data_IF_912087931649
#
_entry.id   IF_912087931649
#
_cell.length_a   1.000
_cell.length_b   1.000
_cell.length_c   1.000
_cell.angle_alpha   90.00
_cell.angle_beta   90.00
_cell.angle_gamma   90.00
#
_symmetry.space_group_name_H-M   'P 1'
#
loop_
_entity.id
_entity.type
_entity.pdbx_description
1 polymer ?
#
# COMPACT_ATOMS: atom_id res chain seq x y z
N UNK A 1 3.45 -32.08 -41.84
CA UNK A 1 4.29 -31.55 -43.33
C UNK A 1 5.06 -31.26 -42.99
N UNK A 2 6.30 -31.85 -42.86
CA UNK A 2 7.91 -31.22 -42.78
C UNK A 2 8.38 -30.53 -44.16
N UNK A 3 8.03 -28.99 -44.32
CA UNK A 3 8.93 -28.81 -45.28
C UNK A 3 10.47 -28.02 -45.21
N UNK A 4 11.47 -28.79 -45.31
CA UNK A 4 12.87 -27.76 -45.53
C UNK A 4 13.18 -27.40 -46.29
N UNK A 5 13.31 -26.19 -47.03
CA UNK A 5 13.67 -25.90 -48.38
C UNK A 5 15.35 -25.63 -48.12
N UNK A 6 15.64 -25.85 -49.50
CA UNK A 6 17.61 -25.90 -49.14
C UNK A 6 17.91 -24.76 -49.54
N UNK A 7 19.01 -24.61 -48.53
CA UNK A 7 19.64 -23.34 -48.42
C UNK A 7 19.11 -22.49 -47.49
N UNK A 8 19.55 -22.68 -46.34
CA UNK A 8 19.20 -21.80 -44.98
C UNK A 8 17.49 -22.32 -44.46
N UNK A 9 17.98 -22.96 -43.18
CA UNK A 9 16.92 -23.42 -42.82
C UNK A 9 15.81 -22.72 -42.18
N UNK A 10 14.80 -22.86 -42.63
CA UNK A 10 13.57 -21.91 -42.26
C UNK A 10 13.00 -23.52 -41.74
N UNK A 11 12.64 -23.38 -40.67
CA UNK A 11 11.42 -24.19 -39.88
C UNK A 11 10.29 -24.01 -39.72
N UNK A 12 8.89 -24.30 -40.31
CA UNK A 12 7.69 -23.69 -39.66
C UNK A 12 6.78 -25.16 -39.07
N UNK A 13 6.43 -24.21 -38.00
CA UNK A 13 5.66 -24.99 -37.43
C UNK A 13 3.98 -24.64 -37.56
N UNK A 14 3.19 -25.44 -37.67
CA UNK A 14 1.48 -24.96 -37.20
C UNK A 14 0.93 -25.08 -35.67
N UNK A 15 0.68 -23.55 -35.24
CA UNK A 15 0.66 -23.97 -33.76
C UNK A 15 -1.05 -23.91 -33.61
N UNK A 16 -2.06 -24.10 -34.27
CA UNK A 16 -3.42 -23.83 -34.65
C UNK A 16 -3.91 -22.90 -35.24
N UNK A 17 -5.09 -22.32 -34.92
CA UNK A 17 -5.74 -21.21 -34.92
C UNK A 17 -6.01 -19.85 -34.08
N UNK A 18 -5.98 -18.84 -34.23
CA UNK A 18 -6.29 -17.89 -33.54
C UNK A 18 -8.17 -17.55 -32.78
N UNK A 19 -8.52 -16.73 -32.15
CA UNK A 19 -9.73 -16.43 -31.88
C UNK A 19 -10.58 -16.10 -32.87
N UNK A 20 -9.88 -16.01 -34.53
CA UNK A 20 -11.02 -15.45 -35.88
C UNK A 20 -10.73 -16.80 -36.59
N UNK A 21 -10.36 -17.58 -36.56
CA UNK A 21 -10.12 -18.85 -37.06
C UNK A 21 -9.01 -18.76 -37.71
N UNK A 22 -7.84 -17.89 -38.01
CA UNK A 22 -6.85 -17.61 -39.08
C UNK A 22 -5.49 -18.35 -38.23
N UNK A 23 -5.05 -19.54 -38.74
CA UNK A 23 -3.98 -20.10 -38.74
C UNK A 23 -2.92 -19.48 -38.05
N UNK A 24 -2.69 -19.91 -37.15
CA UNK A 24 -1.14 -19.45 -36.43
C UNK A 24 -0.07 -20.12 -36.90
N UNK A 25 0.98 -20.09 -37.31
CA UNK A 25 2.29 -20.20 -37.93
C UNK A 25 3.36 -19.68 -37.41
N UNK A 26 4.49 -20.21 -36.99
CA UNK A 26 5.80 -19.35 -36.49
C UNK A 26 6.76 -20.30 -37.21
N UNK A 27 7.68 -19.28 -37.28
CA UNK A 27 9.30 -19.52 -38.59
C UNK A 27 10.34 -19.37 -37.54
N UNK A 28 11.53 -19.69 -37.92
CA UNK A 28 12.82 -19.55 -37.35
C UNK A 28 13.73 -20.09 -38.41
N UNK A 29 14.36 -18.92 -38.48
CA UNK A 29 15.94 -18.90 -39.68
C UNK A 29 16.97 -19.27 -38.79
N UNK A 30 17.39 -19.88 -38.85
CA UNK A 30 18.65 -20.41 -37.82
C UNK A 30 19.71 -20.20 -38.70
N UNK A 31 20.82 -19.95 -38.60
CA UNK A 31 22.56 -19.56 -38.94
C UNK A 31 23.07 -20.34 -38.43
N UNK A 32 23.86 -21.51 -39.28
CA UNK A 32 24.85 -22.49 -38.42
C UNK A 32 26.51 -21.82 -38.30
N UNK A 33 26.63 -21.99 -37.69
CA UNK A 33 28.39 -21.81 -36.78
C UNK A 33 28.89 -22.11 -38.09
N UNK A 34 29.77 -20.89 -38.64
CA UNK A 34 31.20 -21.11 -39.67
C UNK A 34 31.90 -22.75 -39.49
N UNK A 35 32.13 -23.12 -40.20
CA UNK A 35 32.90 -24.49 -40.35
C UNK A 35 32.18 -25.95 -40.05
N UNK A 36 30.95 -25.57 -39.82
CA UNK A 36 29.97 -27.17 -40.00
C UNK A 36 29.66 -27.81 -41.27
N UNK A 37 30.25 -28.85 -41.88
CA UNK A 37 29.70 -29.55 -43.20
C UNK A 37 28.93 -30.69 -43.14
N UNK A 38 28.55 -31.11 -43.93
CA UNK A 38 27.96 -32.18 -44.26
C UNK A 38 27.30 -33.12 -42.83
N UNK A 39 27.45 -34.31 -42.53
CA UNK A 39 26.26 -34.59 -41.40
C UNK A 39 26.80 -33.97 -39.83
N UNK A 40 27.32 -33.32 -40.09
CA UNK A 40 27.13 -32.93 -38.61
C UNK A 40 26.77 -31.49 -38.62
N UNK A 41 26.48 -30.83 -39.80
CA UNK A 41 25.47 -29.84 -40.13
C UNK A 41 24.14 -30.18 -39.81
N UNK A 42 23.80 -31.57 -40.45
CA UNK A 42 21.82 -31.55 -40.47
C UNK A 42 22.07 -32.03 -39.00
N UNK A 43 22.98 -32.52 -38.26
CA UNK A 43 22.55 -33.15 -36.71
C UNK A 43 22.35 -31.43 -36.05
N UNK A 44 23.06 -30.61 -36.18
CA UNK A 44 23.23 -29.27 -35.78
C UNK A 44 21.37 -28.64 -36.39
N UNK A 45 21.51 -28.74 -37.34
CA UNK A 45 20.11 -28.04 -37.80
C UNK A 45 18.49 -29.19 -37.00
N UNK A 46 18.87 -30.29 -37.66
CA UNK A 46 18.02 -31.25 -36.67
C UNK A 46 17.25 -30.79 -35.11
N UNK A 47 18.67 -30.64 -34.64
CA UNK A 47 19.05 -30.38 -33.02
C UNK A 47 17.92 -29.03 -32.00
N UNK A 48 18.19 -27.92 -33.72
CA UNK A 48 17.68 -26.83 -33.21
C UNK A 48 16.14 -26.70 -33.70
N UNK A 49 15.96 -27.88 -34.45
CA UNK A 49 14.33 -27.85 -35.28
C UNK A 49 14.00 -28.10 -34.21
N UNK A 50 14.46 -29.65 -33.15
CA UNK A 50 13.38 -29.98 -32.37
C UNK A 50 13.24 -28.73 -30.85
N UNK A 51 14.27 -28.52 -30.86
CA UNK A 51 14.39 -27.13 -29.92
C UNK A 51 13.06 -26.26 -29.97
N UNK A 52 13.43 -25.23 -31.21
CA UNK A 52 12.59 -24.94 -31.47
C UNK A 52 10.81 -25.45 -32.04
N UNK A 53 10.88 -26.71 -32.19
CA UNK A 53 9.22 -27.62 -31.78
C UNK A 53 9.06 -27.59 -30.75
N UNK A 54 9.80 -27.95 -29.88
CA UNK A 54 9.43 -28.15 -28.17
C UNK A 54 8.86 -26.73 -27.47
N UNK A 55 9.78 -25.29 -27.96
CA UNK A 55 9.47 -24.00 -27.69
C UNK A 55 8.37 -23.80 -28.04
N UNK A 56 7.85 -23.80 -29.58
CA UNK A 56 6.71 -23.49 -29.95
C UNK A 56 5.38 -24.47 -29.48
N UNK A 57 5.59 -26.05 -29.03
CA UNK A 57 4.37 -26.65 -28.17
C UNK A 57 4.49 -25.74 -26.80
N UNK A 58 5.40 -25.74 -26.00
CA UNK A 58 5.63 -25.32 -24.91
C UNK A 58 4.79 -23.60 -24.68
N UNK A 59 4.36 -22.89 -26.18
CA UNK A 59 3.89 -21.86 -26.49
C UNK A 59 4.88 -20.60 -26.02
N UNK A 60 6.32 -21.35 -26.07
CA UNK A 60 7.16 -19.58 -25.53
C UNK A 60 7.53 -19.25 -27.17
N UNK A 61 7.75 -19.53 -28.25
CA UNK A 61 7.86 -18.94 -29.52
C UNK A 61 6.94 -17.68 -29.96
N UNK A 62 5.85 -17.77 -29.04
CA UNK A 62 4.86 -16.66 -29.47
C UNK A 62 5.73 -15.29 -28.88
N UNK A 63 6.17 -15.72 -27.95
CA UNK A 63 6.68 -13.76 -26.85
C UNK A 63 8.25 -14.12 -26.64
N UNK A 64 9.31 -14.57 -27.32
CA UNK A 64 10.44 -14.39 -27.33
C UNK A 64 10.62 -13.55 -27.74
N UNK A 65 9.99 -12.46 -28.35
CA UNK A 65 10.36 -10.99 -28.47
C UNK A 65 10.09 -10.19 -27.59
N UNK A 66 8.91 -10.62 -26.60
CA UNK A 66 8.35 -9.57 -26.10
C UNK A 66 9.35 -8.56 -24.88
N UNK A 67 8.81 -7.73 -24.90
CA UNK A 67 9.63 -6.54 -24.02
C UNK A 67 9.12 -7.11 -22.70
N UNK A 68 9.47 -6.45 -21.50
CA UNK A 68 9.24 -6.38 -20.22
C UNK A 68 8.27 -5.47 -19.85
N UNK A 69 8.25 -4.11 -20.47
CA UNK A 69 7.16 -3.63 -20.60
C UNK A 69 5.84 -4.09 -21.50
N UNK A 70 5.73 -4.43 -22.48
CA UNK A 70 4.58 -5.31 -22.82
C UNK A 70 3.96 -5.86 -21.93
N UNK A 71 4.37 -6.93 -21.14
CA UNK A 71 4.46 -8.22 -20.16
C UNK A 71 3.58 -7.43 -19.30
N UNK A 72 4.28 -6.29 -18.38
CA UNK A 72 3.47 -5.38 -17.65
C UNK A 72 2.18 -4.86 -18.29
N UNK A 73 1.96 -4.25 -19.30
CA UNK A 73 0.85 -4.29 -19.87
C UNK A 73 0.24 -5.11 -19.88
N UNK A 74 -0.04 -6.31 -20.18
CA UNK A 74 -0.47 -7.53 -20.35
C UNK A 74 -1.10 -7.91 -18.91
N UNK A 75 -0.19 -7.22 -18.07
CA UNK A 75 -0.59 -8.01 -17.06
C UNK A 75 -0.82 -6.87 -15.82
N UNK A 76 -0.84 -5.88 -16.53
CA UNK A 76 -2.36 -4.61 -15.65
C UNK A 76 -3.53 -4.97 -16.42
N UNK A 77 -3.57 -4.85 -17.74
CA UNK A 77 -5.29 -5.32 -18.59
C UNK A 77 -5.68 -6.22 -17.86
N UNK A 78 -4.95 -8.43 -17.94
CA UNK A 78 -5.65 -9.17 -17.33
C UNK A 78 -5.44 -9.46 -16.36
N UNK A 79 -4.72 -9.14 -15.15
CA UNK A 79 -4.51 -9.31 -13.98
C UNK A 79 -4.92 -8.52 -13.15
N UNK A 80 -4.15 -7.60 -12.88
CA UNK A 80 -4.45 -6.04 -11.99
C UNK A 80 -5.47 -5.71 -12.16
N UNK A 81 -6.15 -5.11 -13.19
CA UNK A 81 -7.09 -4.16 -12.94
C UNK A 81 -8.56 -4.93 -12.78
N UNK A 82 -8.63 -6.33 -13.49
CA UNK A 82 -9.70 -6.82 -12.87
C UNK A 82 -9.27 -8.16 -11.94
N UNK A 83 -8.32 -8.10 -10.97
CA UNK A 83 -8.58 -8.91 -9.65
C UNK A 83 -8.06 -8.54 -8.37
N UNK A 84 -7.51 -7.54 -8.43
CA UNK A 84 -6.77 -6.88 -7.18
C UNK A 84 -7.21 -5.71 -7.14
N UNK A 85 -7.28 -5.16 -5.91
CA UNK A 85 -7.90 -3.94 -5.40
C UNK A 85 -7.03 -2.63 -6.11
N UNK A 86 -8.38 -1.43 -6.24
CA UNK A 86 -7.86 -0.54 -7.38
C UNK A 86 -6.41 0.27 -6.40
N UNK A 87 -6.12 0.32 -5.26
CA UNK A 87 -4.92 0.72 -4.03
C UNK A 87 -3.72 -0.14 -4.32
N UNK A 88 -3.73 -1.39 -4.46
CA UNK A 88 -2.67 -1.92 -5.14
C UNK A 88 -2.40 -2.13 -6.12
N UNK A 89 -3.37 -2.07 -7.50
CA UNK A 89 -3.39 -1.51 -8.53
C UNK A 89 -2.67 -0.16 -8.69
N UNK A 90 -2.85 1.20 -7.74
CA UNK A 90 -2.34 2.23 -8.20
C UNK A 90 -0.98 2.53 -7.35
N UNK A 91 -0.75 1.31 -6.47
CA UNK A 91 1.03 1.37 -5.49
C UNK A 91 2.25 0.71 -6.91
N UNK A 92 1.23 -0.30 -7.68
CA UNK A 92 2.23 -1.03 -8.64
C UNK A 92 2.14 -0.18 -10.13
N UNK A 93 1.34 0.84 -10.00
CA UNK A 93 1.66 1.90 -11.58
C UNK A 93 2.62 2.59 -10.85
N UNK A 94 2.62 3.29 -9.43
CA UNK A 94 3.53 4.25 -8.68
C UNK A 94 5.04 3.38 -8.87
N UNK A 95 5.38 2.21 -8.86
CA UNK A 95 6.10 1.44 -9.00
C UNK A 95 7.21 1.38 -10.11
N UNK A 96 6.06 1.39 -11.43
CA UNK A 96 6.55 0.95 -12.58
C UNK A 96 7.58 1.76 -12.97
N UNK A 97 7.95 2.72 -13.27
CA UNK A 97 8.20 4.03 -13.88
C UNK A 97 10.09 3.54 -13.79
N UNK A 98 10.34 3.37 -12.64
CA UNK A 98 11.56 2.55 -12.11
C UNK A 98 11.83 1.56 -12.89
N UNK A 99 10.89 0.09 -12.93
CA UNK A 99 11.19 -0.96 -13.64
C UNK A 99 11.26 -0.38 -15.25
N UNK A 100 10.59 0.02 -15.54
CA UNK A 100 10.63 0.51 -17.11
C UNK A 100 11.67 0.90 -17.21
N UNK A 101 12.31 1.97 -16.52
CA UNK A 101 13.83 2.59 -16.88
C UNK A 101 14.86 1.66 -16.95
N UNK A 102 15.02 0.71 -15.95
CA UNK A 102 15.57 -0.32 -15.53
C UNK A 102 16.07 -1.14 -16.65
N UNK A 103 14.89 -1.83 -16.71
CA UNK A 103 14.24 -3.23 -17.18
C UNK A 103 13.19 -3.30 -18.59
N UNK A 104 12.51 -2.35 -18.60
CA UNK A 104 11.60 -2.22 -19.57
C UNK A 104 11.55 -2.60 -21.28
N UNK A 105 13.22 -2.58 -21.53
CA UNK A 105 13.48 -2.43 -22.81
C UNK A 105 14.06 -3.82 -23.21
N UNK A 106 14.25 -4.62 -22.09
CA UNK A 106 15.07 -5.76 -22.46
C UNK A 106 13.95 -6.99 -23.09
N UNK A 107 13.97 -7.94 -23.22
CA UNK A 107 13.16 -9.04 -23.66
C UNK A 107 13.19 -10.23 -22.56
N UNK A 108 12.04 -10.43 -22.12
CA UNK A 108 11.80 -11.22 -20.85
C UNK A 108 12.34 -12.52 -20.79
N UNK A 109 12.75 -13.27 -22.14
CA UNK A 109 13.21 -14.71 -21.95
C UNK A 109 14.93 -14.52 -21.72
N UNK A 110 15.29 -12.65 -21.59
CA UNK A 110 16.82 -12.62 -21.50
C UNK A 110 16.94 -11.91 -20.19
N UNK A 111 16.11 -11.81 -19.26
CA UNK A 111 16.16 -11.30 -17.69
C UNK A 111 16.46 -12.91 -16.95
N UNK A 112 17.52 -12.27 -16.46
CA UNK A 112 18.12 -12.89 -15.03
C UNK A 112 18.45 -12.95 -14.05
N UNK A 113 18.10 -13.32 -13.01
CA UNK A 113 18.46 -13.15 -11.46
C UNK A 113 19.82 -12.25 -11.41
N UNK A 114 20.55 -11.75 -12.15
CA UNK A 114 21.81 -11.17 -12.56
C UNK A 114 21.37 -9.79 -12.49
N UNK A 115 20.94 -9.86 -13.16
CA UNK A 115 19.66 -8.31 -13.92
C UNK A 115 18.91 -7.57 -12.57
N UNK A 116 18.07 -8.36 -12.28
CA UNK A 116 17.53 -7.89 -11.17
C UNK A 116 17.55 -7.87 -10.17
N UNK A 117 18.86 -8.52 -9.53
CA UNK A 117 19.98 -7.95 -8.23
C UNK A 117 21.01 -6.71 -8.53
N UNK A 118 21.04 -6.39 -9.71
CA UNK A 118 21.84 -5.03 -10.17
C UNK A 118 20.25 -4.08 -10.14
N UNK A 119 19.23 -4.20 -10.50
CA UNK A 119 18.22 -3.56 -10.31
C UNK A 119 18.07 -2.99 -9.06
N UNK A 120 18.22 -4.10 -8.17
CA UNK A 120 18.07 -3.73 -6.52
C UNK A 120 19.03 -3.02 -6.14
N UNK A 121 20.70 -3.23 -6.26
CA UNK A 121 21.29 -2.79 -5.70
C UNK A 121 21.74 -1.10 -6.27
N UNK A 122 20.99 -0.77 -7.50
CA UNK A 122 20.71 0.59 -7.92
C UNK A 122 19.55 1.39 -7.21
N UNK A 123 19.01 0.55 -6.58
CA UNK A 123 17.94 1.34 -5.93
C UNK A 123 18.95 1.55 -4.42
N UNK A 124 19.50 0.84 -3.83
CA UNK A 124 19.78 0.81 -2.50
C UNK A 124 20.95 1.98 -2.63
N UNK A 125 21.10 2.33 -3.50
CA UNK A 125 22.68 3.55 -3.85
C UNK A 125 22.58 5.10 -3.66
N UNK A 126 23.40 5.50 -3.12
CA UNK A 126 23.12 7.06 -2.85
C UNK A 126 22.30 7.77 -4.17
N UNK A 127 21.28 8.78 -3.96
CA UNK A 127 20.88 9.27 -5.18
C UNK A 127 19.83 8.90 -5.57
N UNK A 128 19.20 7.35 -5.56
CA UNK A 128 18.59 6.90 -5.88
C UNK A 128 16.86 6.89 -5.56
N UNK A 129 16.62 8.14 -4.40
CA UNK A 129 15.36 8.82 -3.62
C UNK A 129 15.70 10.16 -4.22
N UNK A 130 14.79 10.19 -5.69
CA UNK A 130 14.63 11.48 -6.42
C UNK A 130 13.69 12.53 -5.55
N UNK A 131 13.36 12.78 -4.13
CA UNK A 131 12.69 13.42 -3.46
C UNK A 131 13.52 14.78 -3.18
N UNK A 132 13.81 15.95 -4.20
CA UNK A 132 14.66 16.99 -4.00
C UNK A 132 12.54 17.97 -3.73
N UNK A 133 13.20 18.60 -2.65
CA UNK A 133 11.92 19.53 -2.43
C UNK A 133 12.48 20.83 -3.17
N UNK A 134 11.02 21.81 -3.38
CA UNK A 134 11.42 23.02 -3.73
C UNK A 134 11.14 24.16 -2.74
N UNK A 135 11.79 25.45 -2.75
CA UNK A 135 11.38 26.19 -1.57
C UNK A 135 11.79 27.78 -2.48
N UNK A 136 10.42 28.58 -2.37
CA UNK A 136 10.53 29.50 -3.11
C UNK A 136 11.37 30.38 -3.18
N UNK A 137 11.97 30.86 -3.77
CA UNK A 137 12.92 32.51 -4.00
C UNK A 137 11.88 33.93 -3.70
N UNK A 138 12.86 34.61 -3.17
CA UNK A 138 12.27 35.88 -2.93
C UNK A 138 11.89 36.64 -4.39
N UNK A 139 12.19 36.12 -5.19
CA UNK A 139 11.47 36.67 -6.49
C UNK A 139 10.40 36.41 -7.00
N UNK A 140 9.79 34.70 -6.52
CA UNK A 140 8.59 34.52 -6.69
C UNK A 140 7.78 34.54 -5.43
N UNK A 141 8.04 34.99 -4.53
CA UNK A 141 7.60 35.22 -3.44
C UNK A 141 7.11 37.00 -3.31
N UNK A 142 7.67 37.82 -3.93
CA UNK A 142 7.52 39.18 -4.32
C UNK A 142 6.49 39.40 -5.24
N UNK A 143 6.26 38.75 -6.34
CA UNK A 143 5.05 38.12 -6.74
C UNK A 143 3.68 37.76 -6.69
N UNK A 144 3.74 37.06 -5.17
CA UNK A 144 2.89 36.63 -4.88
C UNK A 144 2.36 37.31 -3.35
N UNK A 145 1.63 38.60 -4.05
CA UNK A 145 1.15 39.00 -2.71
C UNK A 145 -0.37 38.81 -2.17
N UNK A 146 -0.71 38.82 -1.03
CA UNK A 146 -1.65 37.96 -0.75
C UNK A 146 -2.84 38.56 -1.32
N UNK A 147 -3.45 39.49 -1.64
CA UNK A 147 -4.80 39.30 -3.35
C UNK A 147 -4.32 38.33 -4.20
N UNK A 148 -3.25 38.10 -4.65
CA UNK A 148 -2.76 37.49 -6.08
C UNK A 148 -2.42 35.78 -6.12
N UNK A 149 -2.51 35.07 -4.66
CA UNK A 149 -2.03 33.96 -4.42
C UNK A 149 -3.39 32.97 -4.57
N UNK A 150 -4.54 33.38 -4.49
CA UNK A 150 -5.54 32.71 -4.91
C UNK A 150 -5.82 32.31 -5.96
N UNK A 151 -5.61 33.68 -7.01
CA UNK A 151 -5.30 33.59 -8.68
C UNK A 151 -4.41 33.05 -9.08
N UNK A 152 -3.03 33.07 -8.55
CA UNK A 152 -1.88 32.04 -8.46
C UNK A 152 -2.44 30.40 -8.37
N UNK A 153 -3.03 30.52 -7.26
CA UNK A 153 -3.24 28.64 -7.04
C UNK A 153 -4.45 28.48 -8.30
N UNK A 154 -5.13 28.78 -8.90
CA UNK A 154 -6.13 28.59 -9.55
C UNK A 154 -5.48 28.18 -10.94
N UNK A 155 -4.58 29.49 -11.42
CA UNK A 155 -3.56 29.52 -12.87
C UNK A 155 -2.89 28.56 -12.79
N UNK A 156 -2.06 27.84 -11.56
CA UNK A 156 -1.43 26.76 -11.32
C UNK A 156 -1.64 25.70 -11.42
N UNK A 157 -3.41 25.59 -11.08
CA UNK A 157 -3.95 24.50 -10.69
C UNK A 157 -3.56 23.42 -9.51
N UNK A 158 -3.17 24.51 -8.23
CA UNK A 158 -2.41 23.78 -6.93
C UNK A 158 -3.37 23.99 -6.19
N UNK A 159 -3.87 23.41 -4.62
CA UNK A 159 -4.45 23.96 -3.48
C UNK A 159 -3.80 25.17 -2.94
N UNK A 160 -5.12 25.84 -2.55
CA UNK A 160 -4.84 27.20 -1.98
C UNK A 160 -3.10 26.66 -0.97
N UNK A 161 -3.35 26.02 -0.32
CA UNK A 161 -2.32 25.05 1.02
C UNK A 161 -0.94 25.25 0.52
N UNK A 162 -1.05 24.47 -0.68
CA UNK A 162 0.39 24.66 -1.98
C UNK A 162 1.12 26.09 -1.89
N UNK A 163 -0.15 26.75 -2.17
CA UNK A 163 0.08 28.22 -2.22
C UNK A 163 0.23 29.26 -0.73
N UNK A 164 -0.43 28.52 0.48
CA UNK A 164 0.39 29.19 1.69
C UNK A 164 1.52 28.44 1.91
N UNK A 165 2.37 27.03 1.69
CA UNK A 165 3.33 26.31 2.02
C UNK A 165 4.36 27.75 1.32
N UNK A 166 4.33 27.44 0.39
CA UNK A 166 4.94 27.96 -0.76
C UNK A 166 5.55 30.21 -0.25
N UNK A 167 4.36 30.93 0.08
CA UNK A 167 4.40 32.27 0.71
C UNK A 167 5.27 31.67 2.05
N UNK A 168 5.26 31.06 2.60
CA UNK A 168 5.55 30.88 3.83
C UNK A 168 7.29 30.39 4.16
N UNK A 169 7.92 29.85 2.65
CA UNK A 169 8.77 29.47 2.87
C UNK A 169 8.94 27.95 3.28
N UNK A 170 7.87 27.24 3.01
CA UNK A 170 7.91 25.56 3.15
C UNK A 170 8.18 24.94 1.73
N UNK A 171 9.05 23.79 2.02
CA UNK A 171 9.38 23.26 1.09
C UNK A 171 7.93 22.48 -0.21
N UNK A 172 7.90 22.40 -1.20
CA UNK A 172 6.83 21.17 -1.79
C UNK A 172 7.44 20.66 -2.78
N UNK A 173 6.51 19.71 -3.24
CA UNK A 173 7.53 19.10 -4.25
C UNK A 173 7.77 19.33 -5.84
N UNK A 174 8.30 18.70 -6.45
CA UNK A 174 9.06 19.39 -7.81
C UNK A 174 7.75 19.56 -8.73
N UNK A 175 6.79 18.96 -8.89
CA UNK A 175 5.26 18.94 -9.55
C UNK A 175 4.61 20.12 -9.29
N UNK A 176 4.42 20.45 -8.04
CA UNK A 176 4.12 21.90 -7.30
C UNK A 176 4.64 22.87 -8.18
N UNK A 177 5.92 22.54 -7.90
CA UNK A 177 7.03 24.13 -8.28
C UNK A 177 6.79 24.02 -9.72
N UNK A 178 7.06 23.02 -10.02
CA UNK A 178 6.97 23.36 -11.71
C UNK A 178 5.84 24.09 -12.14
N UNK A 179 4.51 23.68 -11.60
CA UNK A 179 3.12 24.18 -12.08
C UNK A 179 3.04 25.85 -11.04
N UNK A 180 3.49 26.07 -10.18
CA UNK A 180 3.34 27.30 -9.89
C UNK A 180 4.53 28.07 -10.54
N UNK A 181 5.91 27.57 -11.26
CA UNK A 181 7.04 28.54 -12.12
C UNK A 181 6.39 28.73 -12.76
N UNK A 182 6.06 27.76 -13.76
CA UNK A 182 5.11 27.86 -15.17
C UNK A 182 3.66 28.99 -15.04
N UNK A 183 2.92 29.14 -14.02
CA UNK A 183 1.90 29.64 -14.08
C UNK A 183 2.48 31.58 -13.48
N UNK A 184 3.57 31.34 -12.65
CA UNK A 184 4.65 32.79 -12.91
C UNK A 184 5.36 33.15 -13.81
N UNK A 185 5.42 32.62 -14.99
CA UNK A 185 6.12 32.93 -16.17
C UNK A 185 7.46 32.77 -16.28
N UNK A 186 8.02 32.32 -15.07
CA UNK A 186 9.11 32.21 -14.12
C UNK A 186 9.95 30.38 -14.71
N UNK A 187 11.60 30.66 -15.28
CA UNK A 187 12.51 29.44 -15.19
C UNK A 187 12.12 28.57 -13.68
N UNK A 188 12.17 27.45 -14.00
CA UNK A 188 11.76 27.26 -12.49
C UNK A 188 13.17 27.12 -11.09
N UNK A 189 14.25 27.09 -12.08
CA UNK A 189 15.73 27.35 -11.36
C UNK A 189 15.37 29.24 -10.52
N UNK A 190 14.88 30.02 -11.20
CA UNK A 190 14.44 31.35 -10.85
C UNK A 190 13.67 31.66 -9.60
N UNK A 191 12.54 30.79 -9.84
CA UNK A 191 11.31 30.45 -8.80
C UNK A 191 11.47 29.46 -7.48
N UNK A 192 11.93 28.92 -8.10
CA UNK A 192 12.55 27.58 -6.61
C UNK A 192 13.98 27.33 -6.55
N UNK A 193 14.45 27.48 -5.10
CA UNK A 193 15.72 26.76 -4.79
C UNK A 193 15.65 25.31 -4.55
N UNK A 194 16.14 24.08 -5.39
CA UNK A 194 16.32 22.99 -5.12
C UNK A 194 16.79 22.92 -3.66
N UNK A 195 16.11 22.08 -2.66
CA UNK A 195 16.87 21.49 -1.72
C UNK A 195 16.60 20.10 -2.04
N UNK A 196 18.09 19.34 -2.66
CA UNK A 196 18.46 18.02 -2.46
C UNK A 196 18.03 17.59 -1.33
N UNK A 197 17.07 16.47 -0.86
CA UNK A 197 17.86 15.90 0.42
C UNK A 197 18.70 14.72 -0.42
N UNK A 198 20.00 15.22 0.63
CA UNK A 198 21.26 13.91 0.06
C UNK A 198 20.22 12.78 -0.32
N UNK A 199 21.14 12.55 -1.93
CA UNK A 199 20.29 11.30 -2.29
C UNK A 199 20.12 10.42 -1.57
N UNK A 200 19.50 9.67 -0.29
CA UNK A 200 19.46 8.63 0.14
C UNK A 200 19.18 7.32 -0.30
N UNK A 201 19.61 6.26 0.06
CA UNK A 201 19.10 5.20 -0.05
C UNK A 201 18.06 4.62 -0.18
N UNK A 202 17.08 4.03 -1.20
CA UNK A 202 15.70 3.42 -0.61
C UNK A 202 16.07 2.18 0.62
N UNK A 203 15.15 2.58 1.49
CA UNK A 203 15.25 2.20 2.17
C UNK A 203 14.57 0.40 1.81
N UNK A 204 14.93 -0.91 2.51
CA UNK A 204 14.93 -1.82 2.01
C UNK A 204 13.81 -2.54 1.79
N UNK A 205 12.98 -2.42 2.97
CA UNK A 205 10.99 -2.63 2.91
C UNK A 205 10.60 -1.70 1.22
N UNK A 206 10.99 -0.88 0.85
CA UNK A 206 10.35 -0.16 -0.33
C UNK A 206 11.23 -1.19 -1.37
N UNK A 207 12.81 -1.44 -1.27
CA UNK A 207 12.87 -2.51 -2.28
C UNK A 207 12.77 -3.56 -2.90
N UNK A 208 12.32 -4.23 -1.67
CA UNK A 208 11.10 -5.44 -1.15
C UNK A 208 9.74 -5.40 -1.89
N UNK A 209 9.36 -4.18 -1.96
CA UNK A 209 8.05 -4.19 -2.80
C UNK A 209 8.20 -4.09 -4.47
N UNK A 210 9.51 -3.45 -4.93
CA UNK A 210 9.47 -3.63 -6.46
C UNK A 210 9.94 -4.93 -6.65
N UNK A 211 10.79 -5.92 -5.32
CA UNK A 211 10.60 -7.47 -6.33
C UNK A 211 9.41 -8.07 -5.92
N UNK A 212 8.30 -8.06 -4.77
CA UNK A 212 7.56 -8.32 -4.89
C UNK A 212 6.78 -8.17 -6.31
N UNK A 213 6.41 -7.02 -6.90
CA UNK A 213 5.72 -6.74 -8.03
C UNK A 213 6.21 -7.39 -9.47
N UNK A 214 7.91 -7.50 -9.22
CA UNK A 214 8.28 -8.34 -10.72
C UNK A 214 8.22 -9.53 -9.89
N UNK A 215 8.06 -10.05 -9.01
CA UNK A 215 8.09 -11.74 -8.60
C UNK A 215 6.16 -12.08 -9.22
N UNK A 216 5.30 -11.02 -9.09
CA UNK A 216 3.76 -11.32 -9.44
C UNK A 216 4.03 -11.39 -10.74
N UNK A 217 4.58 -10.47 -11.53
CA UNK A 217 4.80 -10.45 -13.04
C UNK A 217 4.95 -11.50 -13.44
N UNK A 218 6.09 -12.09 -13.54
CA UNK A 218 7.20 -13.34 -13.41
C UNK A 218 6.20 -14.74 -13.28
N UNK A 219 5.87 -14.58 -12.02
CA UNK A 219 4.70 -15.47 -11.95
C UNK A 219 3.41 -15.72 -12.62
N UNK A 220 2.65 -14.71 -13.39
CA UNK A 220 2.02 -15.04 -14.24
C UNK A 220 2.99 -15.18 -15.71
N UNK A 221 3.87 -14.36 -15.95
CA UNK A 221 4.60 -15.07 -17.30
C UNK A 221 4.90 -16.57 -17.68
N UNK A 222 5.37 -16.95 -16.02
CA UNK A 222 4.83 -18.77 -16.36
C UNK A 222 3.71 -19.20 -16.39
N UNK A 223 2.41 -18.66 -15.60
CA UNK A 223 1.58 -19.36 -15.87
C UNK A 223 0.37 -19.23 -17.03
N UNK A 224 0.98 -17.67 -17.83
CA UNK A 224 1.23 -17.78 -19.38
C UNK A 224 1.72 -18.60 -20.21
N UNK A 225 2.70 -18.99 -19.95
CA UNK A 225 3.71 -19.80 -20.68
C UNK A 225 4.34 -19.04 -21.64
N UNK A 226 4.79 -17.69 -20.88
CA UNK A 226 5.51 -16.66 -21.87
C UNK A 226 7.42 -16.85 -21.61
N UNK A 227 7.12 -17.55 -20.15
CA UNK A 227 8.62 -17.73 -19.86
C UNK A 227 8.46 -19.05 -19.15
N UNK A 228 9.48 -19.88 -19.31
CA UNK A 228 9.64 -21.52 -18.35
C UNK A 228 10.01 -21.06 -16.94
N UNK A 229 10.61 -20.08 -16.68
CA UNK A 229 11.43 -20.61 -15.65
C UNK A 229 10.70 -18.62 -14.73
N UNK A 230 10.81 -18.34 -13.26
CA UNK A 230 10.50 -17.24 -12.67
C UNK A 230 11.95 -16.68 -12.43
N UNK A 231 12.88 -15.83 -13.07
CA UNK A 231 13.74 -15.45 -12.69
C UNK A 231 14.03 -14.68 -10.87
N UNK A 232 12.77 -14.19 -10.53
CA UNK A 232 12.89 -13.81 -9.28
C UNK A 232 12.73 -14.54 -7.85
N UNK A 233 12.58 -15.75 -8.35
CA UNK A 233 12.60 -17.21 -6.94
C UNK A 233 14.06 -17.38 -6.98
N UNK A 234 14.83 -16.82 -7.98
CA UNK A 234 16.60 -17.25 -7.81
C UNK A 234 17.22 -15.95 -7.45
N UNK A 235 16.42 -14.82 -7.49
CA UNK A 235 17.02 -13.38 -6.97
C UNK A 235 16.83 -13.69 -5.83
N UNK A 236 17.90 -12.83 -5.13
CA UNK A 236 17.83 -12.88 -3.59
C UNK A 236 16.75 -11.43 -3.35
N UNK A 237 16.15 -11.73 -2.39
CA UNK A 237 15.19 -10.80 -2.22
C UNK A 237 16.19 -10.07 -1.02
N UNK A 238 15.82 -8.46 -1.45
CA UNK A 238 16.47 -7.38 -0.34
C UNK A 238 15.73 -7.65 1.02
N UNK A 239 16.72 -7.70 1.72
CA UNK A 239 16.58 -7.94 2.96
C UNK A 239 15.69 -6.13 3.96
N UNK A 240 14.02 -6.49 4.45
CA UNK A 240 13.69 -5.46 4.83
C UNK A 240 14.45 -5.17 6.30
N UNK A 241 14.31 -3.73 6.76
CA UNK A 241 14.47 -3.88 7.90
C UNK A 241 13.37 -4.35 8.98
N UNK A 242 13.31 -5.35 10.02
CA UNK A 242 12.22 -4.93 11.04
C UNK A 242 12.10 -3.79 11.72
N UNK A 243 11.18 -3.34 11.79
CA UNK A 243 11.14 -2.18 12.13
C UNK A 243 10.38 -2.97 14.08
N UNK A 244 11.00 -2.37 14.69
CA UNK A 244 10.33 -2.42 16.45
C UNK A 244 9.05 -1.81 16.45
N UNK A 245 8.03 -2.79 17.07
CA UNK A 245 6.79 -2.23 16.83
C UNK A 245 6.76 -1.33 18.57
N UNK A 246 6.33 -0.51 17.51
CA UNK A 246 6.08 1.56 18.47
C UNK A 246 4.12 0.73 19.26
N UNK A 247 4.35 1.24 20.47
CA UNK A 247 3.08 0.91 21.45
C UNK A 247 2.93 2.10 22.27
N UNK A 248 1.98 2.28 23.22
CA UNK A 248 2.15 2.74 24.18
C UNK A 248 1.98 2.01 25.76
N UNK A 249 2.98 2.20 26.81
CA UNK A 249 2.73 1.57 27.97
C UNK A 249 1.28 2.36 28.70
N UNK A 250 0.67 1.88 29.66
CA UNK A 250 -0.67 2.03 30.35
C UNK A 250 -0.80 3.67 30.96
N UNK A 251 0.38 3.65 31.71
CA UNK A 251 1.13 5.23 31.78
C UNK A 251 0.48 6.50 30.43
N UNK A 252 1.11 5.63 29.93
CA UNK A 252 1.16 6.86 28.27
C UNK A 252 -0.23 7.27 28.06
N UNK A 253 -0.66 5.57 28.21
CA UNK A 253 -2.28 5.99 27.45
C UNK A 253 -3.20 6.61 28.25
N UNK A 254 -2.89 6.63 29.56
CA UNK A 254 -3.67 7.58 30.55
C UNK A 254 -3.56 8.95 30.43
N UNK A 255 -1.78 9.31 30.25
CA UNK A 255 -1.61 10.57 29.62
C UNK A 255 -2.48 11.03 28.79
N UNK A 256 -2.60 10.29 27.49
CA UNK A 256 -2.98 10.41 25.84
C UNK A 256 -4.55 10.93 26.38
N UNK A 257 -5.13 10.14 27.18
CA UNK A 257 -6.84 10.11 26.65
C UNK A 257 -6.47 11.42 28.14
N UNK A 258 -6.07 11.87 28.93
CA UNK A 258 -6.09 13.20 29.43
C UNK A 258 -5.82 14.43 28.70
N UNK A 259 -4.83 14.24 27.54
CA UNK A 259 -4.21 15.37 26.75
C UNK A 259 -5.45 15.64 25.42
N UNK A 260 -6.17 14.57 25.29
CA UNK A 260 -7.40 14.16 24.62
C UNK A 260 -8.65 15.26 24.46
N UNK A 261 -8.88 15.83 25.89
CA UNK A 261 -9.48 17.05 26.19
C UNK A 261 -9.27 18.41 25.25
N UNK A 262 -7.53 18.20 24.96
CA UNK A 262 -7.49 19.69 24.36
C UNK A 262 -7.78 19.25 22.59
N UNK A 263 -8.07 18.10 22.36
CA UNK A 263 -8.09 17.74 21.02
C UNK A 263 -9.62 18.15 20.65
N UNK A 264 -9.74 18.42 18.88
CA UNK A 264 -10.71 18.54 18.03
C UNK A 264 -11.47 17.53 18.52
N UNK A 265 -12.75 17.41 18.81
CA UNK A 265 -14.01 16.30 19.36
C UNK A 265 -13.79 15.22 18.26
N UNK A 266 -13.55 15.08 17.00
CA UNK A 266 -13.62 14.26 16.00
C UNK A 266 -11.91 13.59 15.69
N UNK A 267 -11.46 14.12 16.54
CA UNK A 267 -9.96 13.43 16.28
C UNK A 267 -9.42 13.07 18.10
N UNK A 268 -10.23 13.28 18.78
CA UNK A 268 -10.22 13.02 20.04
C UNK A 268 -11.29 11.44 19.77
N UNK A 269 -12.33 11.26 19.33
CA UNK A 269 -12.85 10.13 19.21
C UNK A 269 -12.59 9.00 18.41
N UNK A 270 -11.37 9.39 17.19
CA UNK A 270 -11.12 8.48 16.41
C UNK A 270 -9.62 8.11 17.41
N UNK A 271 -9.23 8.54 17.88
CA UNK A 271 -7.86 8.11 18.79
C UNK A 271 -8.06 7.44 19.83
N UNK A 272 -9.47 7.72 20.51
CA UNK A 272 -10.11 7.16 21.27
C UNK A 272 -11.02 5.38 20.91
N UNK A 273 -11.37 5.55 19.62
CA UNK A 273 -11.79 4.10 18.88
C UNK A 273 -10.69 3.24 18.99
N UNK A 274 -9.60 3.93 18.41
CA UNK A 274 -8.46 3.79 18.25
C UNK A 274 -7.76 2.85 19.30
N UNK A 275 -7.89 3.35 20.09
CA UNK A 275 -7.27 2.55 21.85
C UNK A 275 -8.20 1.76 22.20
N UNK A 276 -9.83 1.72 22.00
CA UNK A 276 -10.86 0.82 22.80
C UNK A 276 -10.73 -0.06 22.31
N UNK A 277 -10.60 -0.58 20.23
CA UNK A 277 -11.35 -1.33 19.65
C UNK A 277 -10.19 -2.08 18.80
N UNK A 278 -8.88 -1.24 18.86
CA UNK A 278 -8.02 -1.96 17.95
C UNK A 278 -7.96 -1.20 16.55
N UNK A 279 -8.96 -1.13 15.63
CA UNK A 279 -9.55 -0.74 14.57
C UNK A 279 -8.51 -0.18 13.48
N UNK A 280 -8.60 -0.44 12.64
CA UNK A 280 -7.30 -0.20 11.65
C UNK A 280 -8.06 1.35 11.34
N UNK A 281 -6.91 2.85 10.81
CA UNK A 281 -7.46 3.89 10.96
C UNK A 281 -8.67 3.99 9.47
N UNK A 282 -8.22 3.21 8.89
CA UNK A 282 -9.29 3.00 7.12
C UNK A 282 -10.74 2.52 7.88
N UNK A 283 -10.73 1.55 8.67
CA UNK A 283 -12.02 0.56 9.09
C UNK A 283 -12.73 2.31 10.20
N UNK A 284 -11.58 2.80 11.22
CA UNK A 284 -12.53 3.94 12.07
C UNK A 284 -13.08 4.78 10.93
N UNK A 285 -12.29 5.40 10.16
CA UNK A 285 -13.07 6.60 9.21
C UNK A 285 -13.80 6.44 8.30
N UNK A 286 -13.94 4.96 8.12
CA UNK A 286 -14.95 4.33 7.51
C UNK A 286 -16.39 4.04 7.74
N UNK A 287 -16.36 3.88 9.66
CA UNK A 287 -17.56 3.53 10.21
C UNK A 287 -19.04 4.62 9.64
N UNK A 288 -20.12 4.02 10.54
CA UNK A 288 -21.52 4.82 10.32
C UNK A 288 -22.29 4.91 11.31
N UNK A 289 -23.14 5.77 11.57
CA UNK A 289 -23.73 5.40 13.03
C UNK A 289 -24.73 4.30 12.57
N UNK A 290 -25.07 4.06 12.02
CA UNK A 290 -26.15 2.47 11.78
C UNK A 290 -24.74 1.11 11.93
N UNK A 291 -23.08 1.26 11.93
CA UNK A 291 -22.49 0.20 12.37
C UNK A 291 -22.59 0.23 13.91
N UNK A 292 -22.91 1.24 14.38
CA UNK A 292 -22.79 1.06 16.04
C UNK A 292 -23.96 0.51 16.48
N UNK A 293 -24.61 -0.36 17.62
CA UNK A 293 -25.71 -0.40 18.11
C UNK A 293 -25.39 -0.54 19.42
N UNK A 294 -26.21 0.24 19.60
CA UNK A 294 -26.13 1.23 21.34
C UNK A 294 -26.56 0.48 22.53
N UNK A 295 -27.62 -0.52 22.01
CA UNK A 295 -28.87 -1.22 23.24
C UNK A 295 -27.65 -2.76 22.96
N UNK A 296 -27.18 -3.11 22.05
CA UNK A 296 -26.60 -4.65 21.88
C UNK A 296 -25.02 -4.01 22.20
N UNK A 297 -24.25 -3.00 22.74
CA UNK A 297 -23.17 -2.49 22.93
C UNK A 297 -22.08 -3.53 21.68
N UNK A 298 -22.60 -3.19 20.53
CA UNK A 298 -21.67 -3.48 19.43
C UNK A 298 -21.30 -2.61 18.21
N UNK A 299 -19.93 -2.86 17.72
CA UNK A 299 -19.80 -2.59 16.38
C UNK A 299 -19.21 -3.43 15.56
N UNK A 300 -20.22 -2.44 14.51
CA UNK A 300 -19.90 -3.54 12.99
C UNK A 300 -18.77 -3.05 11.95
N UNK A 301 -17.88 -4.09 11.95
CA UNK A 301 -16.58 -3.69 11.06
C UNK A 301 -16.82 -4.03 9.51
N UNK A 302 -17.41 -3.47 8.49
CA UNK A 302 -18.03 -4.06 7.25
C UNK A 302 -17.55 -3.20 6.05
N UNK A 303 -17.12 -2.19 6.65
CA UNK A 303 -15.69 -1.64 5.27
C UNK A 303 -14.99 -0.69 5.61
N UNK A 304 -13.74 -0.02 4.72
CA UNK A 304 -12.69 0.65 5.19
C UNK A 304 -12.72 1.52 4.16
N UNK A 305 -12.05 3.09 4.52
CA UNK A 305 -12.03 3.99 3.54
C UNK A 305 -11.04 3.96 3.13
N UNK A 306 -10.45 4.34 2.14
CA UNK A 306 -9.18 4.61 1.28
C UNK A 306 -8.91 5.55 0.61
N UNK A 307 -7.52 5.96 0.36
CA UNK A 307 -6.94 7.30 -0.26
C UNK A 307 -6.57 6.38 -1.46
N UNK A 308 -6.49 6.97 -2.57
CA UNK A 308 -6.15 6.12 -3.93
C UNK A 308 -5.93 7.95 -4.50
N UNK A 309 -4.40 8.18 -5.19
CA UNK A 309 -4.34 9.33 -5.86
C UNK A 309 -5.26 8.81 -7.06
N UNK A 310 -5.53 10.42 -7.50
CA UNK A 310 -6.27 10.87 -8.80
C UNK A 310 -7.89 10.35 -8.71
N UNK A 311 -8.34 9.29 -7.65
CA UNK A 311 -9.32 8.90 -7.47
C UNK A 311 -10.37 9.68 -6.17
N UNK A 312 -9.08 9.98 -5.26
CA UNK A 312 -10.00 10.72 -3.84
C UNK A 312 -9.78 9.43 -2.63
N UNK A 313 -11.05 9.91 -2.09
CA UNK A 313 -11.08 9.17 -1.27
C UNK A 313 -12.89 8.23 -1.82
N UNK A 314 -12.33 6.77 -1.22
CA UNK A 314 -13.19 5.24 -1.76
C UNK A 314 -13.24 4.46 -0.60
N UNK A 315 -14.62 3.99 -0.31
CA UNK A 315 -15.10 2.66 0.46
C UNK A 315 -14.84 1.72 -0.03
N UNK A 316 -14.03 0.71 0.56
CA UNK A 316 -14.01 -0.46 -0.08
C UNK A 316 -14.15 -1.69 0.90
N UNK A 317 -14.71 -3.25 0.49
CA UNK A 317 -15.20 -4.28 1.43
C UNK A 317 -14.19 -4.56 1.93
N UNK A 318 -13.97 -5.02 3.50
CA UNK A 318 -12.67 -5.50 4.03
C UNK A 318 -12.06 -6.59 3.08
N UNK A 319 -10.68 -6.54 3.25
CA UNK A 319 -9.75 -7.46 2.38
C UNK A 319 -10.19 -8.91 2.88
N UNK A 320 -10.76 -9.30 3.43
CA UNK A 320 -10.42 -10.45 4.36
C UNK A 320 -11.84 -10.93 4.62
N UNK A 321 -12.82 -11.92 5.29
CA UNK A 321 -13.77 -12.06 5.48
C UNK A 321 -13.56 -11.99 7.06
N UNK A 322 -12.38 -12.39 7.86
CA UNK A 322 -12.05 -12.36 8.98
C UNK A 322 -12.13 -10.98 9.54
N UNK A 323 -11.58 -9.70 8.11
CA UNK A 323 -12.31 -8.39 8.79
C UNK A 323 -13.74 -7.36 8.82
N UNK A 324 -14.51 -8.21 7.89
CA UNK A 324 -16.01 -8.38 8.61
C UNK A 324 -16.29 -8.74 9.99
N UNK A 325 -16.12 -8.28 10.64
CA UNK A 325 -16.73 -8.51 12.06
C UNK A 325 -17.25 -7.44 13.11
N UNK A 326 -17.59 -8.01 13.50
CA UNK A 326 -19.26 -7.36 14.83
C UNK A 326 -18.57 -7.97 16.18
N UNK A 327 -17.91 -7.18 17.23
CA UNK A 327 -17.72 -7.13 18.88
C UNK A 327 -18.12 -5.90 19.69
N UNK A 328 -18.28 -6.51 20.75
CA UNK A 328 -18.94 -5.98 21.95
C UNK A 328 -17.95 -4.87 22.09
N UNK A 329 -18.08 -3.67 22.85
CA UNK A 329 -17.52 -2.57 23.40
C UNK A 329 -18.66 -2.23 24.65
N UNK A 330 -16.78 -1.66 25.56
CA UNK A 330 -17.70 -1.14 26.59
C UNK A 330 -18.58 0.10 26.84
N UNK A 331 -18.93 0.27 28.48
CA UNK A 331 -19.45 1.37 28.38
C UNK A 331 -18.44 2.63 27.95
N UNK A 332 -17.69 3.38 28.45
CA UNK A 332 -16.97 4.34 28.11
C UNK A 332 -16.59 4.53 26.42
N UNK A 333 -16.63 3.36 25.97
CA UNK A 333 -16.40 3.69 24.34
C UNK A 333 -17.95 4.11 23.77
N UNK A 334 -19.29 3.70 24.47
CA UNK A 334 -20.28 3.71 24.07
C UNK A 334 -20.27 5.45 24.14
N UNK A 335 -20.20 5.87 25.80
CA UNK A 335 -20.69 7.02 26.04
C UNK A 335 -20.03 7.87 25.36
N UNK A 336 -18.73 8.10 25.23
CA UNK A 336 -17.86 9.02 24.19
C UNK A 336 -18.28 9.20 22.43
N UNK A 337 -19.15 8.04 22.43
CA UNK A 337 -19.35 8.47 21.23
C UNK A 337 -20.84 8.73 21.02
N UNK A 338 -21.62 8.80 22.27
CA UNK A 338 -22.98 9.18 22.51
C UNK A 338 -22.70 11.21 22.00
N UNK A 339 -21.73 11.57 22.99
CA UNK A 339 -21.32 12.74 23.05
C UNK A 339 -20.60 13.21 21.82
N UNK A 340 -20.18 12.69 21.07
CA UNK A 340 -19.52 12.51 19.59
C UNK A 340 -20.88 12.79 19.20
N UNK A 341 -21.53 11.97 18.63
CA UNK A 341 -22.94 12.14 18.36
C UNK A 341 -23.78 13.59 18.22
N UNK A 342 -23.84 14.15 19.53
CA UNK A 342 -24.01 15.54 19.96
C UNK A 342 -23.51 16.28 19.51
N UNK A 343 -22.05 16.16 19.41
CA UNK A 343 -21.43 17.29 18.86
C UNK A 343 -21.54 17.43 17.48
N UNK A 344 -21.14 16.32 16.34
CA UNK A 344 -21.71 15.98 15.13
C UNK A 344 -23.04 16.56 14.74
N UNK A 345 -23.97 16.62 15.57
CA UNK A 345 -25.77 16.56 15.58
C UNK A 345 -25.60 18.65 15.60
N UNK A 346 -25.21 18.95 16.26
CA UNK A 346 -25.10 20.54 16.62
C UNK A 346 -24.09 21.19 15.43
N UNK A 347 -23.25 20.54 14.96
CA UNK A 347 -21.85 21.20 13.68
C UNK A 347 -23.09 21.49 12.64
N UNK A 348 -23.91 19.59 12.28
CA UNK A 348 -24.49 19.58 11.24
C UNK A 348 -25.85 20.67 11.41
N UNK A 349 -26.27 21.03 12.34
CA UNK A 349 -27.17 22.23 12.54
C UNK A 349 -26.57 23.23 12.22
N UNK A 350 -25.82 23.89 12.46
CA UNK A 350 -24.38 25.05 12.36
C UNK A 350 -24.51 25.78 10.84
N UNK A 351 -23.75 24.02 10.09
CA UNK A 351 -24.05 24.15 9.20
C UNK A 351 -24.63 24.33 7.40
N UNK A 352 -25.92 23.64 8.87
CA UNK A 352 -27.45 23.80 7.62
C UNK A 352 -27.22 23.27 6.06
N UNK A 353 -27.96 23.97 5.24
CA UNK A 353 -27.91 23.51 3.62
C UNK A 353 -26.63 22.94 3.55
N UNK A 354 -25.13 23.66 3.65
CA UNK A 354 -24.31 23.44 2.94
C UNK A 354 -23.78 21.97 3.72
N UNK A 355 -24.39 21.30 4.57
CA UNK A 355 -23.82 19.79 4.82
C UNK A 355 -24.24 18.96 3.99
N UNK A 356 -23.33 18.01 3.44
CA UNK A 356 -23.38 17.09 2.58
C UNK A 356 -24.52 15.77 2.70
N UNK A 357 -25.65 16.05 2.05
CA UNK A 357 -26.91 15.16 2.33
C UNK A 357 -26.50 13.32 1.93
N UNK A 358 -25.63 13.24 1.19
CA UNK A 358 -25.42 12.23 0.22
C UNK A 358 -23.90 11.73 0.49
N UNK A 359 -23.35 10.79 0.44
CA UNK A 359 -21.90 10.53 0.07
C UNK A 359 -21.95 9.16 -0.57
N UNK A 360 -20.95 9.74 -1.43
CA UNK A 360 -20.36 8.40 -2.68
C UNK A 360 -20.04 7.10 -2.07
N UNK A 361 -20.67 6.07 -2.16
CA UNK A 361 -19.77 4.57 -1.79
C UNK A 361 -19.70 3.85 -2.90
N UNK A 362 -18.80 2.38 -2.36
CA UNK A 362 -18.67 1.28 -3.24
C UNK A 362 -19.44 1.22 -4.50
N UNK A 363 -18.69 1.04 -5.93
CA UNK A 363 -19.25 0.99 -6.91
C UNK A 363 -20.35 2.67 -7.59
N UNK A 364 -19.29 3.76 -7.03
CA UNK A 364 -20.10 4.43 -7.20
C UNK A 364 -21.45 5.02 -7.23
N UNK A 365 -22.22 4.60 -6.00
CA UNK A 365 -23.54 4.49 -5.57
C UNK A 365 -23.69 5.56 -4.57
N UNK A 366 -24.59 6.40 -4.71
CA UNK A 366 -25.00 7.88 -3.16
C UNK A 366 -25.55 7.28 -2.37
N UNK A 367 -25.32 7.28 -1.70
CA UNK A 367 -25.93 6.84 -0.07
C UNK A 367 -26.39 8.14 0.82
N UNK A 368 -27.30 7.71 1.47
CA UNK A 368 -27.70 9.12 2.72
C UNK A 368 -26.49 8.97 3.85
N UNK A 369 -25.58 10.33 3.76
CA UNK A 369 -24.28 10.19 4.75
C UNK A 369 -24.54 9.73 6.13
N UNK A 370 -24.29 9.47 6.58
CA UNK A 370 -24.40 8.29 7.78
C UNK A 370 -22.78 7.90 8.37
N UNK A 371 -21.84 8.82 8.03
CA UNK A 371 -20.82 8.55 8.28
C UNK A 371 -20.54 9.42 9.96
N UNK A 372 -20.08 8.49 10.40
CA UNK A 372 -19.44 8.96 11.77
C UNK A 372 -18.35 9.95 11.60
N UNK A 373 -17.40 10.19 10.87
CA UNK A 373 -15.96 11.02 10.82
C UNK A 373 -16.31 11.48 9.24
N UNK A 374 -16.67 13.40 9.60
CA UNK A 374 -16.60 13.92 8.44
C UNK A 374 -15.38 14.88 8.50
N UNK A 375 -15.84 16.17 7.17
CA UNK A 375 -15.61 17.21 7.63
C UNK A 375 -16.13 18.33 7.54
N UNK A 376 -15.77 19.56 8.35
CA UNK A 376 -17.45 20.61 8.63
C UNK A 376 -18.55 20.52 7.85
N UNK A 377 -18.25 20.07 6.06
CA UNK A 377 -19.15 20.41 5.46
C UNK A 377 -20.09 18.80 5.35
N UNK A 378 -19.70 17.66 5.85
CA UNK A 378 -20.26 16.67 5.97
C UNK A 378 -19.74 15.32 5.13
N UNK A 379 -18.61 16.34 4.35
CA UNK A 379 -17.80 14.83 3.57
C UNK A 379 -16.95 14.42 4.20
N UNK A 380 -16.75 13.13 3.36
CA UNK A 380 -15.85 12.20 3.93
C UNK A 380 -14.60 12.80 4.72
N UNK A 381 -14.17 12.55 5.64
CA UNK A 381 -12.96 12.81 6.29
C UNK A 381 -11.34 12.49 5.50
N UNK A 382 -10.75 13.54 5.53
CA UNK A 382 -9.67 12.52 5.09
C UNK A 382 -8.36 12.29 6.05
N UNK A 383 -8.03 10.90 5.47
CA UNK A 383 -7.20 9.60 6.60
C UNK A 383 -5.82 10.45 6.65
N UNK A 384 -5.38 10.97 5.70
CA UNK A 384 -4.26 11.65 5.86
C UNK A 384 -4.44 13.47 6.75
N UNK A 385 -5.05 13.59 7.03
CA UNK A 385 -5.46 15.13 8.00
C UNK A 385 -5.19 14.25 9.87
N UNK A 386 -5.92 13.18 9.64
CA UNK A 386 -5.52 12.10 11.65
C UNK A 386 -4.13 11.81 10.97
N UNK A 387 -3.48 11.39 10.29
CA UNK A 387 -2.05 11.04 9.93
C UNK A 387 -0.95 12.14 10.24
N UNK A 388 -1.31 13.20 9.92
CA UNK A 388 -0.27 14.27 10.19
C UNK A 388 -0.21 15.07 11.63
N UNK A 389 -1.89 15.06 11.91
CA UNK A 389 -2.29 15.83 13.09
C UNK A 389 -1.88 14.75 14.43
N UNK A 390 -2.04 13.51 14.47
CA UNK A 390 -1.18 12.79 15.73
C UNK A 390 -0.31 12.95 15.97
N UNK A 391 0.39 12.96 14.89
CA UNK A 391 2.01 13.08 15.91
C UNK A 391 2.98 14.81 16.04
N UNK A 392 1.86 15.61 15.65
CA UNK A 392 2.05 16.61 16.23
C UNK A 392 1.27 16.88 17.48
N UNK A 393 0.14 16.75 17.34
CA UNK A 393 -0.64 16.14 18.79
C UNK A 393 0.41 15.74 19.65
N UNK A 394 0.81 14.93 19.76
CA UNK A 394 1.51 14.11 20.43
C UNK A 394 3.38 14.65 21.40
N UNK A 395 3.56 15.55 20.46
CA UNK A 395 5.01 16.50 20.53
C UNK A 395 4.21 17.71 21.35
N UNK A 396 3.47 18.15 20.96
CA UNK A 396 2.63 19.53 21.87
C UNK A 396 2.28 19.10 22.87
N UNK A 397 2.02 17.57 23.59
CA UNK A 397 1.69 17.43 25.02
C UNK A 397 2.83 16.22 25.37
N UNK A 398 4.30 16.39 24.93
CA UNK A 398 5.17 15.95 25.41
C UNK A 398 5.11 13.95 25.81
N UNK A 399 4.24 13.33 24.82
CA UNK A 399 3.72 11.93 24.94
C UNK A 399 4.71 11.26 24.06
N UNK A 400 4.88 9.80 23.75
CA UNK A 400 5.49 9.33 23.56
C UNK A 400 4.93 9.15 21.89
N UNK A 401 6.52 9.20 20.68
CA UNK A 401 6.82 9.21 18.99
C UNK A 401 5.79 7.92 18.62
N UNK A 402 4.34 7.95 18.63
CA UNK A 402 3.67 6.84 18.16
C UNK A 402 2.74 7.20 16.83
N UNK A 403 2.49 6.45 15.85
CA UNK A 403 1.39 6.18 14.66
C UNK A 403 0.02 6.37 15.04
N UNK A 404 -0.84 6.63 14.57
CA UNK A 404 -2.60 6.23 14.34
C UNK A 404 -2.44 4.53 14.53
N UNK A 405 -1.69 3.88 13.44
CA UNK A 405 -1.36 2.38 13.74
C UNK A 405 -1.15 2.30 14.92
N UNK A 406 -0.04 2.53 15.67
CA UNK A 406 0.63 2.07 16.77
C UNK A 406 -0.52 1.87 17.94
N UNK A 407 -2.04 2.61 17.92
CA UNK A 407 -2.80 2.41 18.79
C UNK A 407 -3.57 1.37 18.76
N UNK A 408 -3.26 0.59 17.87
CA UNK A 408 -4.00 -0.77 17.47
C UNK A 408 -2.86 -1.60 18.24
N UNK A 409 -1.93 -1.18 18.09
CA UNK A 409 -0.50 -2.23 18.91
C UNK A 409 -0.72 -2.23 20.53
N UNK A 410 -0.74 -0.77 20.62
CA UNK A 410 -1.07 -0.44 22.03
C UNK A 410 -2.50 -1.34 22.75
N UNK A 411 -3.66 -1.34 21.85
CA UNK A 411 -5.10 -2.11 22.59
C UNK A 411 -4.14 -3.82 22.31
N UNK A 412 -3.89 -4.06 21.37
CA UNK A 412 -3.05 -5.55 21.59
C UNK A 412 -2.25 -5.93 22.65
N UNK A 413 -1.48 -5.23 22.77
CA UNK A 413 -0.54 -5.19 24.22
C UNK A 413 -0.52 -5.24 25.28
N UNK A 414 -2.04 -4.30 25.50
CA UNK A 414 -2.80 -3.87 26.25
C UNK A 414 -4.11 -5.48 26.93
N UNK A 415 -4.37 -5.97 25.59
CA UNK A 415 -5.07 -7.07 26.02
C UNK A 415 -4.78 -8.01 26.50
N UNK A 416 -3.50 -8.38 25.60
CA UNK A 416 -2.33 -9.32 26.33
C UNK A 416 -1.64 -9.57 27.54
N UNK A 417 -1.30 -8.32 28.11
CA UNK A 417 -0.96 -8.28 29.02
C UNK A 417 -1.99 -8.54 30.22
N UNK A 418 -3.37 -7.93 30.10
CA UNK A 418 -4.46 -8.94 30.46
C UNK A 418 -5.12 -10.03 30.55
N UNK A 419 -3.87 -10.69 30.46
CA UNK A 419 -4.39 -12.26 29.79
C UNK A 419 -5.42 -12.75 29.16
N UNK A 420 -5.95 -11.81 28.28
CA UNK A 420 -6.87 -11.94 27.15
C UNK A 420 -6.38 -13.23 26.19
N UNK A 421 -6.68 -14.15 25.80
CA UNK A 421 -6.57 -15.25 24.95
C UNK A 421 -6.06 -14.54 23.64
N UNK A 422 -4.98 -15.03 23.21
CA UNK A 422 -4.71 -14.52 21.57
C UNK A 422 -5.40 -14.54 20.32
N UNK A 423 -6.38 -15.78 20.51
CA UNK A 423 -7.32 -16.01 19.55
C UNK A 423 -8.38 -14.97 19.16
N UNK A 424 -8.64 -14.78 20.80
CA UNK A 424 -9.72 -13.59 20.84
C UNK A 424 -9.48 -12.14 20.68
N UNK A 425 -7.89 -11.46 21.08
CA UNK A 425 -7.14 -10.31 20.22
C UNK A 425 -7.34 -10.07 19.15
N UNK A 426 -6.54 -11.39 18.26
CA UNK A 426 -6.87 -11.92 16.99
C UNK A 426 -7.98 -11.44 16.10
N UNK A 427 -8.75 -12.22 16.92
CA UNK A 427 -10.26 -12.13 16.06
C UNK A 427 -11.04 -10.50 16.10
N UNK A 428 -10.75 -10.07 17.27
CA UNK A 428 -11.14 -8.58 17.62
C UNK A 428 -10.31 -7.66 16.74
N UNK A 429 -9.28 -7.75 16.41
CA UNK A 429 -8.33 -6.90 15.40
C UNK A 429 -8.62 -7.45 13.94
N UNK A 430 -9.29 -8.30 14.13
CA UNK A 430 -9.41 -9.34 12.46
C UNK A 430 -8.40 -9.48 11.36
N UNK A 431 -7.28 -10.50 12.28
CA UNK A 431 -6.52 -10.80 11.70
C UNK A 431 -6.57 -12.29 10.87
N UNK A 432 -6.30 -12.28 9.55
CA UNK A 432 -6.94 -13.93 8.93
C UNK A 432 -6.21 -15.02 9.70
N UNK A 433 -4.94 -14.65 10.30
CA UNK A 433 -3.90 -15.66 10.67
C UNK A 433 -3.59 -15.86 12.82
N UNK A 434 -3.56 -16.35 13.18
CA UNK A 434 -3.24 -15.86 14.64
C UNK A 434 -1.84 -15.94 14.52
N UNK A 435 -1.18 -16.27 13.91
CA UNK A 435 0.28 -16.16 13.67
C UNK A 435 1.13 -15.06 13.65
N UNK A 436 -0.30 -14.13 12.95
CA UNK A 436 0.56 -12.54 12.56
C UNK A 436 0.25 -11.50 14.16
N UNK A 437 -0.67 -12.29 15.09
CA UNK A 437 -0.53 -11.92 16.48
C UNK A 437 0.47 -11.98 17.17
N UNK A 438 0.95 -13.39 16.94
CA UNK A 438 1.91 -14.09 17.99
C UNK A 438 3.56 -13.69 17.21
N UNK A 439 3.74 -13.46 15.93
CA UNK A 439 4.74 -12.85 15.57
C UNK A 439 5.09 -11.70 16.11
N UNK A 440 3.78 -10.90 15.96
CA UNK A 440 4.30 -9.33 16.29
C UNK A 440 4.14 -8.73 18.00
N UNK A 441 3.68 -10.07 18.77
CA UNK A 441 3.43 -9.92 20.14
C UNK A 441 4.62 -10.47 20.77
N UNK A 442 5.08 -11.33 20.31
CA UNK A 442 6.16 -12.58 20.63
C UNK A 442 6.96 -12.21 21.74
N UNK A 443 7.31 -11.12 22.29
CA UNK A 443 8.01 -10.41 22.83
C UNK A 443 6.88 -10.24 24.60
N UNK A 444 5.94 -9.99 24.60
CA UNK A 444 4.80 -10.09 25.37
C UNK A 444 4.11 -11.34 26.10
N UNK A 445 4.38 -12.41 25.12
CA UNK A 445 4.18 -13.73 25.28
C UNK A 445 5.21 -14.42 26.31
N UNK A 446 6.66 -13.78 25.76
CA UNK A 446 7.52 -14.37 26.73
C UNK A 446 7.93 -13.57 28.19
N UNK A 447 7.68 -12.76 28.41
CA UNK A 447 7.00 -12.18 30.00
C UNK A 447 5.88 -12.45 30.41
N UNK A 448 4.89 -13.08 29.65
CA UNK A 448 3.51 -13.59 30.72
C UNK A 448 3.84 -15.10 30.73
N UNK A 449 4.53 -15.87 30.49
CA UNK A 449 5.68 -16.59 30.48
C UNK A 449 5.54 -17.21 31.77
N UNK A 450 6.56 -16.28 32.79
CA UNK A 450 6.99 -16.29 33.71
C UNK A 450 5.84 -16.13 35.12
N UNK A 451 4.73 -15.32 34.55
CA UNK A 451 3.49 -15.16 35.47
C UNK A 451 3.02 -16.86 35.19
N UNK A 452 3.49 -17.34 34.18
CA UNK A 452 2.20 -18.86 33.87
C UNK A 452 2.93 -19.38 35.39
N UNK A 453 4.15 -19.57 35.48
CA UNK A 453 4.79 -20.53 36.54
C UNK A 453 4.20 -20.52 37.82
N UNK A 454 3.73 -18.95 38.21
CA UNK A 454 3.24 -18.64 39.27
C UNK A 454 1.78 -18.85 39.48
N UNK A 455 0.81 -19.23 38.49
CA UNK A 455 -0.35 -19.46 38.15
C UNK A 455 0.11 -21.07 38.30
N UNK A 456 0.64 -21.34 37.64
CA UNK A 456 0.44 -22.96 38.65
C UNK A 456 1.24 -24.08 39.87
N UNK A 457 1.91 -22.82 40.36
CA UNK A 457 2.28 -22.77 41.40
C UNK A 457 0.75 -22.67 42.60
N UNK A 458 0.30 -21.34 42.15
CA UNK A 458 -1.00 -21.13 42.82
C UNK A 458 -2.32 -22.20 42.24
N UNK A 459 -2.26 -23.01 41.16
CA UNK A 459 -3.07 -24.47 41.28
C UNK A 459 -3.13 -25.43 42.15
N UNK A 460 -1.60 -25.75 41.89
CA UNK A 460 -1.16 -27.16 42.60
C UNK A 460 -1.32 -26.57 44.19
N UNK A 461 -1.16 -25.20 44.94
CA UNK A 461 -1.61 -25.05 46.54
C UNK A 461 -3.00 -25.31 46.55
N UNK A 462 -4.29 -24.90 45.92
CA UNK A 462 -5.40 -24.81 46.03
C UNK A 462 -5.76 -26.71 45.79
N UNK A 463 -4.99 -27.39 45.10
CA UNK A 463 -5.25 -28.55 44.73
C UNK A 463 -4.52 -29.33 46.34
N UNK A 464 -3.68 -28.84 46.46
CA UNK A 464 -3.12 -29.81 47.95
C UNK A 464 -3.90 -29.19 49.37
N UNK A 465 -4.71 -27.79 49.38
CA UNK A 465 -5.64 -27.63 49.98
C UNK A 465 -6.64 -28.38 49.94
N UNK A 466 -7.51 -28.66 49.01
CA UNK A 466 -8.34 -29.76 48.85
C UNK A 466 -8.30 -31.15 49.13
N UNK A 467 -6.66 -31.64 49.17
CA UNK A 467 -6.38 -32.86 49.33
C UNK A 467 -6.38 -32.95 50.52
N UNK A 468 -6.31 -32.13 51.40
CA UNK A 468 -6.19 -32.34 52.73
C UNK A 468 -7.08 -31.74 53.62
N UNK A 469 -8.12 -31.58 53.11
CA UNK A 469 -9.93 -31.32 53.66
C UNK A 469 -10.50 -32.31 53.37
#
# INVERSE_FOLDING_TARGET
DRSVSRGLGDVYKRQGYDRNGKQVMQSMTYTPPAGLTGRKLEKEVQRQAVEFEKAVHGGLALNADMKLDDLIDRWFEQYIDKKCKPKTASEYRYLRPRISAALGHMKVSQIKPAHLMAFYSSLEEAGARKDSTYTATNALIELLPRGKRQEMAKAAGVGGRSMTCICSGQSVSRTTAEKVAHAAGMPLSKAFTEQRKDGGKLNGNTVQHYHRMLSSVFTKAVQWGIVQDDPTKRAESPKGEAVAVSYLEEEAVARLLAALHDAPPQYSAIVQLGLFTGMRRGEICGLRWSDIDFDAATISVNRTMEYIPHEGLIFTAPKTRASNRTFKVGSNCLDMLREYQLYQKSERLRVGSAWARTVRVENGKTVQNDLLFTRWDGTPLDLNKVTTWFPRFLRAHDLPAVTVHSLRHTYASLMIASHVPIVTVAGRLGHAQTSTTTDIYAGFIKTADAAASDVMEGVFDRIKEKSHA
#
